data_IF_399784162738
#
_entry.id   IF_399784162738
#
_cell.length_a   1.000
_cell.length_b   1.000
_cell.length_c   1.000
_cell.angle_alpha   90.00
_cell.angle_beta   90.00
_cell.angle_gamma   90.00
#
_symmetry.space_group_name_H-M   'P 1'
#
loop_
_entity.id
_entity.type
_entity.pdbx_description
1 polymer ?
#
# COMPACT_ATOMS: atom_id res chain seq x y z
N UNK A 1 -24.33 16.60 22.94
CA UNK A 1 -23.17 15.68 21.99
C UNK A 1 -22.37 14.20 22.25
N UNK A 2 -22.97 13.73 21.39
CA UNK A 2 -23.01 11.94 22.04
C UNK A 2 -22.76 11.38 20.33
N UNK A 3 -21.15 10.79 20.62
CA UNK A 3 -21.06 10.54 19.38
C UNK A 3 -21.31 9.74 18.70
N UNK A 4 -21.54 9.91 17.75
CA UNK A 4 -21.68 8.36 16.00
C UNK A 4 -20.91 7.15 16.36
N UNK A 5 -22.02 6.18 15.63
CA UNK A 5 -21.10 4.74 15.35
C UNK A 5 -20.27 4.76 14.42
N UNK A 6 -18.90 4.39 15.06
CA UNK A 6 -18.43 3.55 14.04
C UNK A 6 -18.48 3.25 12.39
N UNK A 7 -17.71 4.17 11.70
CA UNK A 7 -16.99 3.33 10.32
C UNK A 7 -16.89 2.29 10.15
N UNK A 8 -16.35 1.40 11.05
CA UNK A 8 -15.98 0.10 11.42
C UNK A 8 -16.87 -0.43 10.99
N UNK A 9 -18.00 -0.31 11.38
CA UNK A 9 -19.24 -1.65 11.16
C UNK A 9 -19.92 -1.76 9.85
N UNK A 10 -19.46 -0.51 9.67
CA UNK A 10 -20.31 -0.28 8.15
C UNK A 10 -19.63 -1.24 6.71
N UNK A 11 -18.04 -1.13 7.06
CA UNK A 11 -16.87 -2.06 5.97
C UNK A 11 -17.04 -3.44 6.25
N UNK A 12 -17.03 -3.93 7.28
CA UNK A 12 -17.42 -5.07 7.66
C UNK A 12 -18.46 -5.92 7.57
N UNK A 13 -19.78 -5.12 7.35
CA UNK A 13 -21.33 -4.99 6.95
C UNK A 13 -20.95 -5.30 5.39
N UNK A 14 -20.46 -4.14 4.57
CA UNK A 14 -20.53 -4.48 3.10
C UNK A 14 -19.27 -6.43 3.11
N UNK A 15 -18.48 -6.53 3.63
CA UNK A 15 -17.95 -7.67 3.29
C UNK A 15 -18.67 -8.69 3.54
N UNK A 16 -19.45 -9.00 4.84
CA UNK A 16 -20.26 -9.69 5.81
C UNK A 16 -21.58 -10.30 4.99
N UNK A 17 -22.20 -9.37 4.69
CA UNK A 17 -23.57 -9.53 3.74
C UNK A 17 -23.46 -9.89 2.67
N UNK A 18 -22.81 -10.23 2.02
CA UNK A 18 -21.96 -10.56 0.69
C UNK A 18 -21.82 -12.16 0.35
N UNK A 19 -22.33 -12.93 1.42
CA UNK A 19 -21.78 -14.37 1.15
C UNK A 19 -22.25 -15.40 0.10
N UNK A 20 -23.17 -14.78 -0.63
CA UNK A 20 -23.77 -15.61 -1.80
C UNK A 20 -23.69 -14.83 -3.36
N UNK A 21 -22.39 -13.73 -3.18
CA UNK A 21 -22.05 -13.08 -4.87
C UNK A 21 -20.62 -13.46 -5.06
N UNK A 22 -20.32 -14.72 -6.18
CA UNK A 22 -18.83 -15.08 -6.60
C UNK A 22 -17.90 -13.98 -7.13
N UNK A 23 -17.83 -12.42 -6.60
CA UNK A 23 -16.81 -12.03 -7.00
C UNK A 23 -16.24 -10.65 -6.08
N UNK A 24 -16.62 -10.97 -4.30
CA UNK A 24 -16.14 -9.92 -3.74
C UNK A 24 -15.01 -9.57 -3.20
N UNK A 25 -14.16 -11.01 -3.42
CA UNK A 25 -12.80 -10.83 -3.49
C UNK A 25 -12.02 -10.29 -4.61
N UNK A 26 -13.00 -9.20 -5.63
CA UNK A 26 -12.27 -8.78 -6.51
C UNK A 26 -12.27 -7.15 -6.07
N UNK A 27 -13.25 -7.28 -5.64
CA UNK A 27 -13.05 -5.62 -4.81
C UNK A 27 -12.10 -5.10 -3.70
N UNK A 28 -11.00 -4.25 -4.13
CA UNK A 28 -9.24 -3.97 -3.05
C UNK A 28 -10.13 -4.02 -1.65
N UNK A 29 -11.06 -2.99 -1.68
CA UNK A 29 -11.32 -3.01 0.06
C UNK A 29 -11.56 -4.53 0.84
N UNK A 30 -11.79 -5.64 -0.14
CA UNK A 30 -12.29 -7.26 0.43
C UNK A 30 -11.29 -7.77 0.43
N UNK A 31 -9.73 -7.25 -0.04
CA UNK A 31 -8.68 -8.02 0.13
C UNK A 31 -8.42 -8.23 1.31
N UNK A 32 -7.40 -9.33 1.57
CA UNK A 32 -6.53 -9.82 3.36
C UNK A 32 -5.89 -8.92 3.48
N UNK A 33 -5.06 -8.45 4.34
CA UNK A 33 -3.77 -7.27 4.32
C UNK A 33 -2.76 -8.18 3.79
N UNK A 34 -2.39 -9.85 3.45
CA UNK A 34 -1.58 -10.16 2.73
C UNK A 34 -1.51 -9.72 1.31
N UNK A 35 -2.85 -10.00 0.81
CA UNK A 35 -3.06 -9.24 -0.88
C UNK A 35 -2.99 -7.75 -0.81
N UNK A 36 -3.00 -7.18 -0.15
CA UNK A 36 -3.09 -5.88 0.23
C UNK A 36 -1.44 -5.38 -0.10
N UNK A 37 -0.59 -6.74 0.89
CA UNK A 37 0.63 -6.08 0.97
C UNK A 37 1.55 -6.29 -0.29
N UNK A 38 1.09 -7.62 -1.08
CA UNK A 38 1.64 -8.16 -2.36
C UNK A 38 1.16 -6.88 -3.16
N UNK A 39 -0.05 -6.40 -3.25
CA UNK A 39 -0.02 -5.18 -4.28
C UNK A 39 0.75 -4.24 -4.01
N UNK A 40 1.32 -3.88 -2.98
CA UNK A 40 2.43 -2.79 -2.94
C UNK A 40 3.37 -2.93 -2.61
N UNK A 41 3.85 -3.90 -3.14
CA UNK A 41 5.55 -4.70 -3.03
C UNK A 41 5.50 -4.74 -4.49
N UNK A 42 4.38 -5.04 -5.40
CA UNK A 42 4.61 -5.54 -6.75
C UNK A 42 4.22 -3.97 -7.39
N UNK A 43 3.69 -2.82 -6.89
CA UNK A 43 3.51 -1.22 -7.50
C UNK A 43 4.60 -0.81 -7.05
N UNK A 44 5.52 -1.27 -6.50
CA UNK A 44 6.88 -0.43 -5.76
C UNK A 44 7.79 -1.22 -6.49
N UNK A 45 7.74 -2.38 -7.17
CA UNK A 45 8.50 -3.25 -7.72
C UNK A 45 8.87 -2.20 -9.27
N UNK A 46 7.41 -2.29 -9.81
CA UNK A 46 7.04 -1.06 -10.78
C UNK A 46 7.58 0.20 -10.99
N UNK A 47 7.62 0.66 -9.76
CA UNK A 47 8.31 2.31 -9.77
C UNK A 47 9.77 2.04 -9.71
N UNK A 48 10.62 0.75 -9.67
CA UNK A 48 12.09 0.55 -9.42
C UNK A 48 12.46 0.24 -10.84
N UNK A 49 11.92 -0.31 -11.80
CA UNK A 49 12.19 -1.11 -12.85
C UNK A 49 12.98 0.17 -13.72
N UNK A 50 13.96 -0.19 -14.09
CA UNK A 50 14.42 0.75 -14.97
C UNK A 50 13.96 0.38 -16.21
N UNK A 51 14.09 1.07 -17.47
CA UNK A 51 14.14 0.97 -19.00
C UNK A 51 15.19 0.61 -19.24
N UNK A 52 15.86 -0.34 -19.94
CA UNK A 52 17.20 -0.74 -20.80
C UNK A 52 17.28 1.04 -22.14
N UNK A 53 16.02 1.63 -22.23
CA UNK A 53 16.23 2.56 -23.00
C UNK A 53 14.55 2.99 -22.97
N UNK A 54 14.31 4.25 -23.44
CA UNK A 54 13.14 5.28 -23.44
C UNK A 54 11.88 4.28 -24.10
N UNK A 55 11.03 4.07 -23.75
CA UNK A 55 9.98 2.95 -23.65
C UNK A 55 8.65 3.57 -23.35
N UNK A 56 7.12 3.06 -23.98
CA UNK A 56 6.17 3.28 -23.29
C UNK A 56 6.26 2.72 -21.46
N UNK A 57 7.19 2.05 -21.33
CA UNK A 57 7.01 1.64 -19.97
C UNK A 57 7.65 2.67 -19.10
N UNK A 58 8.71 3.27 -19.70
CA UNK A 58 8.98 4.13 -18.87
C UNK A 58 8.06 5.40 -18.89
N UNK A 59 7.44 5.93 -19.76
CA UNK A 59 6.03 6.86 -19.52
C UNK A 59 5.11 6.45 -18.78
N UNK A 60 4.91 4.97 -19.16
CA UNK A 60 3.88 4.32 -18.05
C UNK A 60 4.08 4.59 -16.62
N UNK A 61 5.43 4.99 -16.50
CA UNK A 61 6.28 4.62 -15.04
C UNK A 61 6.23 6.04 -14.38
N UNK A 62 6.47 7.03 -15.08
CA UNK A 62 6.52 8.30 -15.34
C UNK A 62 5.18 9.05 -14.87
N UNK A 63 4.33 8.48 -15.32
CA UNK A 63 3.01 9.02 -14.88
C UNK A 63 2.43 8.33 -13.73
N UNK A 64 2.23 7.31 -13.57
CA UNK A 64 2.12 6.99 -12.57
C UNK A 64 3.23 7.07 -11.45
N UNK A 65 4.53 7.73 -11.10
CA UNK A 65 4.93 8.06 -10.34
C UNK A 65 3.81 9.49 -9.96
N UNK A 66 4.19 10.41 -10.87
CA UNK A 66 3.33 11.68 -11.08
C UNK A 66 1.86 11.37 -10.53
N UNK A 67 1.24 10.40 -10.51
CA UNK A 67 -0.12 9.94 -9.95
C UNK A 67 -0.12 10.34 -8.75
N UNK A 68 0.78 8.94 -8.14
CA UNK A 68 0.88 8.96 -7.05
C UNK A 68 1.79 10.57 -6.00
N UNK A 69 2.81 10.84 -6.28
CA UNK A 69 3.20 12.03 -5.70
C UNK A 69 1.83 12.87 -5.66
N UNK A 70 1.28 13.44 -6.53
CA UNK A 70 -0.32 14.51 -6.20
C UNK A 70 -1.15 13.91 -5.61
N UNK A 71 -0.92 12.74 -4.91
CA UNK A 71 -1.81 11.92 -3.91
C UNK A 71 -1.09 12.14 -2.76
N UNK A 72 0.44 12.80 -2.32
CA UNK A 72 1.04 12.77 -1.02
C UNK A 72 0.64 13.56 -0.26
N UNK A 73 -0.23 14.57 -0.14
CA UNK A 73 -1.07 15.69 0.74
C UNK A 73 -2.15 14.35 1.45
N UNK A 74 -2.60 13.27 1.06
CA UNK A 74 -3.81 13.13 1.61
C UNK A 74 -3.57 11.36 1.88
N UNK A 75 -1.96 11.18 1.85
CA UNK A 75 -1.55 10.07 2.23
C UNK A 75 -0.70 10.05 3.64
N UNK A 76 0.08 11.90 4.04
CA UNK A 76 1.17 12.16 4.92
C UNK A 76 0.94 13.56 5.05
N UNK A 77 1.67 14.25 5.88
CA UNK A 77 2.03 15.62 5.61
C UNK A 77 3.26 15.22 6.44
N UNK A 78 3.87 16.30 6.04
CA UNK A 78 5.12 16.38 5.97
C UNK A 78 6.47 15.14 5.83
N UNK A 79 7.36 14.79 6.31
CA UNK A 79 8.07 13.25 6.17
C UNK A 79 7.41 12.09 7.07
N UNK A 80 7.18 11.53 6.01
CA UNK A 80 6.67 9.68 6.38
C UNK A 80 7.74 9.29 7.76
N UNK A 81 8.43 9.45 7.85
CA UNK A 81 9.67 8.71 8.58
C UNK A 81 8.89 9.24 10.18
N UNK A 82 8.73 10.74 10.57
CA UNK A 82 7.73 11.06 11.53
C UNK A 82 7.00 10.10 12.18
N UNK A 83 5.79 8.99 11.59
CA UNK A 83 4.92 8.38 11.42
C UNK A 83 5.62 7.09 11.49
N UNK A 84 6.69 6.62 11.58
CA UNK A 84 7.50 5.28 12.12
C UNK A 84 7.82 5.89 13.07
N UNK A 85 7.69 4.64 14.14
CA UNK A 85 8.01 4.56 15.51
C UNK A 85 9.51 4.46 15.66
N UNK A 86 10.23 5.40 16.23
CA UNK A 86 11.78 5.34 16.27
C UNK A 86 12.49 4.04 15.95
N UNK A 87 11.76 2.60 16.87
CA UNK A 87 12.35 1.26 16.63
C UNK A 87 12.17 0.50 15.16
N UNK A 88 11.74 0.96 14.49
CA UNK A 88 11.36 0.74 13.43
C UNK A 88 11.69 1.41 11.78
N UNK A 89 12.66 2.64 12.44
CA UNK A 89 13.83 3.75 11.45
C UNK A 89 14.32 2.29 10.84
N UNK A 90 14.21 2.63 9.50
CA UNK A 90 15.67 2.27 8.56
C UNK A 90 17.05 3.11 8.77
N UNK A 91 17.91 1.76 8.95
CA UNK A 91 19.65 2.43 8.79
C UNK A 91 19.43 3.15 7.93
N UNK A 92 19.05 2.36 6.28
CA UNK A 92 19.43 3.08 4.83
C UNK A 92 18.47 4.38 4.82
N UNK A 93 18.69 5.53 4.25
CA UNK A 93 18.01 6.34 4.04
C UNK A 93 17.73 6.45 2.67
N UNK A 94 16.13 6.95 2.56
CA UNK A 94 14.91 6.57 1.54
C UNK A 94 14.76 8.04 1.09
N UNK A 95 13.75 8.66 0.50
CA UNK A 95 13.08 10.04 0.22
C UNK A 95 11.99 9.75 1.34
N UNK A 96 11.79 10.46 2.32
CA UNK A 96 11.01 10.98 3.27
C UNK A 96 9.95 11.60 3.09
N UNK A 97 10.32 12.43 1.64
CA UNK A 97 9.01 13.17 0.94
C UNK A 97 8.11 12.98 0.20
N UNK A 98 8.62 11.65 -0.02
CA UNK A 98 8.18 10.78 -1.27
C UNK A 98 6.85 9.64 -1.07
N UNK A 99 5.85 9.38 -1.96
CA UNK A 99 5.04 8.22 -1.46
C UNK A 99 5.77 7.13 -1.91
N UNK A 100 6.11 7.13 -3.26
CA UNK A 100 7.29 6.33 -3.46
C UNK A 100 8.37 5.93 -3.05
N UNK A 101 8.84 6.80 -2.14
CA UNK A 101 10.24 6.39 -0.94
C UNK A 101 9.31 5.32 0.26
N UNK A 102 7.97 5.87 0.71
CA UNK A 102 7.09 5.18 1.55
C UNK A 102 6.78 3.81 1.05
N UNK A 103 6.49 3.88 0.10
CA UNK A 103 6.04 2.39 -0.51
C UNK A 103 7.23 1.15 -0.86
N UNK A 104 8.53 1.69 -1.01
CA UNK A 104 9.65 1.21 -0.92
C UNK A 104 10.38 0.83 0.07
N UNK A 105 9.85 1.79 1.21
CA UNK A 105 10.01 1.00 3.04
C UNK A 105 8.93 0.16 2.74
N UNK A 106 7.75 0.10 2.59
CA UNK A 106 7.06 -0.77 3.23
C UNK A 106 7.26 -1.71 2.60
N UNK A 107 7.61 -2.18 1.41
CA UNK A 107 7.87 -3.20 1.02
C UNK A 107 9.26 -4.05 1.08
N UNK A 108 10.28 -3.03 1.64
CA UNK A 108 11.26 -3.54 1.85
C UNK A 108 11.53 -4.38 3.21
N UNK A 109 10.34 -3.72 4.24
CA UNK A 109 10.29 -4.05 5.90
C UNK A 109 9.32 -5.77 5.45
N UNK A 110 8.12 -5.67 4.26
CA UNK A 110 7.51 -6.71 4.35
C UNK A 110 8.62 -8.06 3.64
N UNK A 111 9.27 -7.65 2.48
CA UNK A 111 10.24 -8.84 2.31
C UNK A 111 11.35 -9.11 2.88
N UNK A 112 11.98 -8.25 3.92
CA UNK A 112 13.12 -8.90 4.48
C UNK A 112 13.33 -8.46 5.84
N UNK A 113 11.99 -8.42 6.28
CA UNK A 113 11.35 -8.46 7.77
C UNK A 113 12.87 -8.04 8.83
N UNK A 114 13.60 -7.22 9.20
CA UNK A 114 14.26 -6.94 10.11
C UNK A 114 14.08 -7.47 11.15
N UNK A 115 14.83 -8.33 12.12
CA UNK A 115 14.63 -8.87 13.49
C UNK A 115 13.59 -8.26 14.31
N UNK A 116 13.39 -7.06 14.48
CA UNK A 116 12.61 -6.24 15.42
C UNK A 116 10.99 -6.09 14.70
N UNK A 117 10.82 -6.35 13.87
CA UNK A 117 9.36 -6.89 13.24
C UNK A 117 8.66 -8.24 13.41
N UNK A 118 9.94 -8.85 13.35
CA UNK A 118 9.09 -10.59 13.47
C UNK A 118 9.15 -10.40 15.00
N UNK A 119 9.70 -9.95 15.97
CA UNK A 119 9.62 -10.22 17.41
C UNK A 119 8.41 -9.12 17.54
N UNK A 120 7.94 -8.04 17.15
CA UNK A 120 6.89 -7.44 17.25
C UNK A 120 5.32 -8.16 16.92
N UNK A 121 5.61 -8.87 15.25
CA UNK A 121 4.15 -9.07 14.69
C UNK A 121 3.70 -10.21 15.25
N UNK A 122 4.70 -10.84 16.15
CA UNK A 122 4.19 -12.31 16.53
C UNK A 122 3.27 -13.06 16.07
N UNK A 123 3.04 -14.24 16.21
CA UNK A 123 2.45 -15.25 15.36
C UNK A 123 0.99 -15.39 14.11
N UNK A 124 1.63 -14.62 13.04
CA UNK A 124 0.30 -14.03 12.51
C UNK A 124 0.92 -12.72 11.30
N UNK A 125 2.07 -13.42 10.71
CA UNK A 125 2.64 -12.18 9.76
C UNK A 125 2.47 -10.67 9.35
N UNK A 126 1.43 -11.03 8.55
CA UNK A 126 0.89 -10.08 7.36
C UNK A 126 -0.41 -8.74 8.18
N UNK A 127 -1.65 -9.36 8.83
CA UNK A 127 -2.39 -8.64 9.52
C UNK A 127 -1.37 -8.07 10.08
N UNK A 128 -1.22 -8.25 11.39
CA UNK A 128 -0.14 -7.48 12.66
C UNK A 128 0.36 -6.41 11.98
N UNK A 129 1.33 -6.70 10.38
CA UNK A 129 1.97 -5.97 9.31
C UNK A 129 1.16 -4.41 9.01
N UNK A 130 0.38 -5.30 7.90
CA UNK A 130 -0.62 -4.33 7.64
C UNK A 130 -1.07 -3.47 8.26
N UNK A 131 -1.38 -4.06 9.22
CA UNK A 131 -2.19 -2.91 10.65
C UNK A 131 -1.00 -1.81 11.23
N UNK A 132 -0.40 -2.12 11.49
CA UNK A 132 0.72 -1.20 11.78
C UNK A 132 0.92 -0.16 10.59
N UNK A 133 0.93 -0.19 9.52
CA UNK A 133 1.00 0.91 8.24
C UNK A 133 -0.18 1.53 8.19
N UNK A 134 -1.61 0.69 8.27
CA UNK A 134 -3.08 1.19 7.65
C UNK A 134 -3.27 2.52 8.63
N UNK A 135 -2.69 2.26 10.15
CA UNK A 135 -2.69 3.34 11.11
C UNK A 135 -2.41 4.16 11.02
N UNK A 136 -0.98 4.12 10.16
CA UNK A 136 -0.80 5.45 10.05
C UNK A 136 -0.96 6.39 8.55
N UNK A 137 -0.91 5.73 7.68
CA UNK A 137 -1.20 5.76 6.78
C UNK A 137 -2.80 5.53 5.80
N UNK A 138 -3.52 5.55 6.52
CA UNK A 138 -5.06 5.14 5.96
C UNK A 138 -5.17 5.10 4.63
N UNK A 139 -4.97 6.15 3.54
CA UNK A 139 -5.44 6.28 2.47
C UNK A 139 -4.20 5.40 1.77
N UNK A 140 -2.93 5.30 2.00
CA UNK A 140 -1.84 4.52 1.28
C UNK A 140 -2.35 3.63 0.31
N UNK A 141 -3.27 2.43 0.75
CA UNK A 141 -3.75 1.77 0.00
C UNK A 141 -4.96 1.78 -1.46
N UNK A 142 -5.14 2.02 -0.77
CA UNK A 142 -6.69 2.59 -1.46
C UNK A 142 -6.12 4.24 -2.82
N UNK A 143 -5.37 5.03 -2.34
CA UNK A 143 -4.87 5.71 -3.39
C UNK A 143 -4.06 5.37 -4.68
N UNK A 144 -2.54 4.27 -3.73
CA UNK A 144 -2.26 3.72 -4.43
C UNK A 144 -2.84 2.72 -5.54
N UNK A 145 -3.82 2.00 -4.90
CA UNK A 145 -4.53 1.01 -6.14
C UNK A 145 -5.35 1.85 -6.89
N UNK A 146 -6.05 3.09 -6.64
CA UNK A 146 -6.16 4.23 -7.72
C UNK A 146 -5.27 4.61 -8.51
N UNK A 147 -4.36 4.98 -8.07
CA UNK A 147 -2.99 5.36 -9.63
C UNK A 147 -3.02 4.05 -10.36
N UNK A 148 -2.47 3.10 -9.85
CA UNK A 148 -2.27 1.73 -10.55
C UNK A 148 -3.46 1.33 -11.46
N UNK A 149 -4.17 1.54 -11.00
CA UNK A 149 -5.80 1.21 -11.77
C UNK A 149 -5.85 1.81 -13.22
N UNK A 150 -5.31 2.91 -12.59
CA UNK A 150 -5.93 4.31 -14.10
C UNK A 150 -4.71 4.08 -14.54
N UNK A 151 -3.05 3.87 -14.14
CA UNK A 151 -2.16 3.86 -15.47
C UNK A 151 -1.62 2.48 -15.75
N UNK A 152 -1.66 1.73 -14.73
CA UNK A 152 -1.23 -0.17 -14.84
C UNK A 152 -1.77 -0.95 -15.38
N UNK A 153 -3.56 -0.78 -15.87
CA UNK A 153 -5.01 -1.86 -15.82
C UNK A 153 -4.36 -2.32 -17.26
N UNK A 154 -3.47 -2.25 -18.39
CA UNK A 154 -3.51 -3.12 -19.31
C UNK A 154 -2.27 -3.76 -19.09
N UNK A 155 -1.55 -3.43 -17.70
CA UNK A 155 -0.17 -4.00 -17.56
C UNK A 155 0.25 -5.79 -16.87
N UNK A 156 0.69 -6.54 -17.42
CA UNK A 156 0.40 -8.05 -16.85
C UNK A 156 0.56 -8.10 -15.52
N UNK A 157 1.80 -7.34 -14.77
CA UNK A 157 1.43 -7.67 -13.19
C UNK A 157 0.01 -6.92 -12.74
N UNK A 158 -0.82 -5.96 -13.15
CA UNK A 158 -1.96 -5.54 -12.53
C UNK A 158 -2.73 -6.67 -12.54
N UNK A 159 -2.80 -8.10 -13.48
CA UNK A 159 -3.70 -8.61 -13.76
C UNK A 159 -4.31 -9.68 -12.66
N UNK A 160 -3.78 -9.30 -11.58
CA UNK A 160 -4.05 -10.31 -10.53
C UNK A 160 -4.78 -9.64 -9.82
N UNK A 161 -4.92 -8.44 -9.87
CA UNK A 161 -5.26 -6.73 -8.70
C UNK A 161 -6.42 -6.55 -9.57
N UNK A 162 -6.71 -6.89 -10.76
CA UNK A 162 -8.23 -6.51 -11.47
C UNK A 162 -9.60 -7.12 -10.86
#
# INVERSE_FOLDING_TARGET
MKGGPKAIGLVSNICAAGQNLLNEQKIPICWSSTKRLEFLCRLSDRLLLKAKAPNQQDELKGLLSEELESKKPLVFDGEWIDKIDPKFRPHRQYDYESVRGLLRFVRNQWRHLPDGFEEFLGLGSGEHFYGYFDARFPNLFMLSYGAASQVCREERWFEEFR
#
